data_IF_037068233287
#
_entry.id   IF_037068233287
#
_cell.length_a   1.000
_cell.length_b   1.000
_cell.length_c   1.000
_cell.angle_alpha   90.00
_cell.angle_beta   90.00
_cell.angle_gamma   90.00
#
_symmetry.space_group_name_H-M   'P 1'
#
loop_
_entity.id
_entity.type
_entity.pdbx_description
1 polymer ?
#
# COMPACT_ATOMS: atom_id res chain seq x y z
N UNK A 1 1.90 6.09 -4.90
CA UNK A 1 0.74 6.29 -4.08
C UNK A 1 -0.34 5.48 -4.76
N UNK A 2 -0.78 4.10 -3.99
CA UNK A 2 -1.00 3.13 -4.54
C UNK A 2 -2.92 3.56 -5.02
N UNK A 3 -3.63 4.29 -4.21
CA UNK A 3 -4.78 5.44 -3.85
C UNK A 3 -5.14 6.73 -4.66
N UNK A 4 -4.23 7.23 -4.93
CA UNK A 4 -3.69 8.86 -5.37
C UNK A 4 -3.36 9.74 -4.44
N UNK A 5 -3.13 9.18 -3.31
CA UNK A 5 -2.56 10.04 -1.67
C UNK A 5 -1.39 9.08 -1.34
N UNK A 6 -0.60 9.82 -0.32
CA UNK A 6 0.54 9.29 -0.03
C UNK A 6 0.13 8.62 1.74
N UNK A 7 0.75 7.41 1.64
CA UNK A 7 0.33 7.14 3.27
C UNK A 7 1.00 7.55 4.36
N UNK A 8 2.41 8.21 3.94
CA UNK A 8 3.66 9.24 4.91
C UNK A 8 4.42 7.83 5.52
N UNK A 9 5.13 8.02 6.43
CA UNK A 9 5.95 7.00 6.58
C UNK A 9 5.63 6.49 8.12
N UNK A 10 5.54 5.06 8.02
CA UNK A 10 5.20 4.50 9.10
C UNK A 10 6.21 4.46 10.32
N UNK A 11 5.56 4.56 11.50
CA UNK A 11 5.98 5.06 13.10
C UNK A 11 6.95 3.10 13.50
N UNK A 12 8.15 4.09 13.79
CA UNK A 12 8.50 2.46 14.21
C UNK A 12 7.86 1.61 16.00
N UNK A 13 7.77 0.27 15.66
CA UNK A 13 8.67 -0.37 15.32
C UNK A 13 8.55 -1.20 14.07
N UNK A 14 7.33 -0.35 13.13
CA UNK A 14 6.76 -0.80 11.40
C UNK A 14 8.37 -0.35 10.61
N UNK A 15 8.25 -0.91 9.27
CA UNK A 15 8.71 -0.32 8.66
C UNK A 15 8.03 -0.41 7.47
N UNK A 16 8.12 0.35 6.52
CA UNK A 16 7.70 0.08 4.90
C UNK A 16 7.62 -1.00 4.55
N UNK A 17 6.63 -1.43 3.70
CA UNK A 17 6.31 -2.36 2.99
C UNK A 17 7.58 -2.27 1.87
N UNK A 18 7.77 -3.64 1.38
CA UNK A 18 9.20 -4.10 0.29
C UNK A 18 8.26 -3.30 -1.20
N UNK A 19 8.85 -3.26 -2.62
CA UNK A 19 8.57 -3.45 -3.46
C UNK A 19 7.47 -4.25 -4.14
N UNK A 20 7.68 -6.04 -3.50
CA UNK A 20 6.99 -6.97 -3.94
C UNK A 20 5.30 -6.66 -3.23
N UNK A 21 5.52 -6.31 -2.03
CA UNK A 21 4.12 -6.44 -1.24
C UNK A 21 3.37 -5.37 -1.60
N UNK A 22 3.71 -4.02 -2.04
CA UNK A 22 3.29 -3.18 -2.55
C UNK A 22 2.35 -3.59 -4.02
N UNK A 23 2.80 -4.21 -4.62
CA UNK A 23 2.27 -4.80 -5.78
C UNK A 23 1.44 -5.53 -5.40
N UNK A 24 1.81 -6.52 -4.60
CA UNK A 24 0.29 -7.51 -3.94
C UNK A 24 -0.52 -6.66 -3.38
N UNK A 25 -0.17 -5.80 -2.66
CA UNK A 25 -1.24 -4.42 -1.97
C UNK A 25 -2.08 -4.17 -3.07
N UNK A 26 -1.42 -3.81 -4.53
CA UNK A 26 -2.48 -2.99 -5.47
C UNK A 26 -2.96 -4.00 -6.79
N UNK A 27 -2.80 -5.23 -6.41
CA UNK A 27 -3.47 -6.43 -6.93
C UNK A 27 -4.81 -6.51 -6.42
N UNK A 28 -4.57 -6.26 -4.42
CA UNK A 28 -5.90 -6.82 -3.91
C UNK A 28 -6.79 -5.58 -3.75
N UNK A 29 -6.00 -4.20 -3.64
CA UNK A 29 -6.94 -2.77 -4.20
C UNK A 29 -7.87 -3.10 -5.20
N UNK A 30 -7.22 -3.13 -6.56
CA UNK A 30 -7.82 -3.41 -7.86
C UNK A 30 -9.45 -4.43 -7.72
N UNK A 31 -8.85 -5.38 -7.35
CA UNK A 31 -9.74 -6.62 -7.24
C UNK A 31 -10.84 -6.41 -6.13
N UNK A 32 -10.57 -5.61 -5.10
CA UNK A 32 -11.66 -4.69 -4.31
C UNK A 32 -12.63 -3.78 -4.77
N UNK A 33 -11.92 -2.73 -6.09
CA UNK A 33 -12.84 -2.31 -6.42
C UNK A 33 -12.97 -1.08 -5.57
N UNK A 34 -14.45 0.40 -6.54
CA UNK A 34 -14.46 1.45 -5.36
C UNK A 34 -14.90 0.64 -3.83
N UNK A 35 -14.94 1.59 -2.54
CA UNK A 35 -15.17 1.64 -1.85
C UNK A 35 -16.05 3.16 -1.18
#
# INVERSE_FOLDING_TARGET
KLVGHDAGPVRAPLTDLHPEELEMLDALIRKLGPQ
#
